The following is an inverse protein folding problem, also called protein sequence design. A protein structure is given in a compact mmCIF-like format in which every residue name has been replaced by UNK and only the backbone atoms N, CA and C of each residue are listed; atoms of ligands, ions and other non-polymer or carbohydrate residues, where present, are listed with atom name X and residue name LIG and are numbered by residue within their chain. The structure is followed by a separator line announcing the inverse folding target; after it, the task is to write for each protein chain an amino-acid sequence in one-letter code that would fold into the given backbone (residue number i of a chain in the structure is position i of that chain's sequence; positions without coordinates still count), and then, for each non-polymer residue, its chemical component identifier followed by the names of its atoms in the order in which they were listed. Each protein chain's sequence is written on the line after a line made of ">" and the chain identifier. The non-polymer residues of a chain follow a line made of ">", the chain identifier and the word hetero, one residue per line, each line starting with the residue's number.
data_IF_058209886302
#
_entry.id   IF_058209886302
#
_cell.length_a   1.000
_cell.length_b   1.000
_cell.length_c   1.000
_cell.angle_alpha   90.00
_cell.angle_beta   90.00
_cell.angle_gamma   90.00
#
_symmetry.space_group_name_H-M   'P 1'
#
loop_
_entity.id
_entity.type
_entity.pdbx_description
1 polymer ?
#
# COMPACT_ATOMS: atom_id res chain seq x y z
N UNK A 1 -27.28 30.39 45.72
CA UNK A 1 -29.25 30.62 45.16
C UNK A 1 -28.83 29.49 44.06
N UNK A 2 -29.41 28.01 44.58
CA UNK A 2 -30.02 27.06 43.43
C UNK A 2 -29.27 26.36 41.89
N UNK A 3 -28.24 25.48 42.47
CA UNK A 3 -27.74 24.43 41.72
C UNK A 3 -29.68 23.56 41.60
N UNK A 4 -30.20 23.55 41.08
CA UNK A 4 -31.18 22.82 40.30
C UNK A 4 -31.56 21.58 39.30
N UNK A 5 -30.60 20.67 39.32
CA UNK A 5 -30.90 19.12 38.69
C UNK A 5 -30.03 18.48 39.33
N UNK A 6 -30.22 17.94 40.72
CA UNK A 6 -29.51 16.98 41.90
C UNK A 6 -30.29 15.59 41.41
N UNK A 7 -29.80 14.79 40.12
CA UNK A 7 -30.25 13.66 40.16
C UNK A 7 -28.74 12.89 39.93
N UNK A 8 -28.44 12.29 41.21
CA UNK A 8 -27.15 11.62 40.91
C UNK A 8 -27.30 10.47 39.77
N UNK A 9 -28.51 10.14 39.28
CA UNK A 9 -28.58 9.22 38.17
C UNK A 9 -28.22 9.68 36.79
N UNK A 10 -28.53 11.28 36.73
CA UNK A 10 -27.97 11.96 35.18
C UNK A 10 -26.31 12.12 35.23
N UNK A 11 -26.22 12.19 36.21
CA UNK A 11 -24.46 12.08 36.45
C UNK A 11 -23.69 11.22 36.26
N UNK A 12 -24.49 10.19 37.11
CA UNK A 12 -23.72 8.68 36.28
C UNK A 12 -24.13 8.25 35.09
N UNK A 13 -24.59 8.74 34.35
CA UNK A 13 -24.83 8.86 32.79
C UNK A 13 -24.66 9.36 32.18
N UNK A 14 -24.06 10.57 32.43
CA UNK A 14 -22.86 11.19 31.73
C UNK A 14 -21.53 10.68 31.92
N UNK A 15 -21.53 10.32 33.24
CA UNK A 15 -20.16 9.76 33.19
C UNK A 15 -19.99 8.57 32.79
N UNK A 16 -21.17 7.55 32.66
CA UNK A 16 -20.70 6.49 31.68
C UNK A 16 -21.39 6.45 30.18
N UNK A 17 -21.50 7.61 29.94
CA UNK A 17 -21.57 7.59 28.40
C UNK A 17 -19.66 8.39 28.28
N UNK A 18 -18.98 9.43 29.26
CA UNK A 18 -17.72 9.35 28.66
C UNK A 18 -16.60 8.32 29.11
N UNK A 19 -17.18 7.60 30.20
CA UNK A 19 -16.68 6.59 29.95
C UNK A 19 -16.57 5.10 29.04
N UNK A 20 -17.84 5.44 28.06
CA UNK A 20 -17.90 4.77 27.19
C UNK A 20 -17.30 5.39 25.94
N UNK A 21 -17.21 6.12 25.70
CA UNK A 21 -16.73 7.06 24.71
C UNK A 21 -14.84 7.07 24.99
N UNK A 22 -14.50 6.69 25.94
CA UNK A 22 -13.04 6.70 26.32
C UNK A 22 -12.54 5.41 26.17
N UNK A 23 -13.61 4.33 26.63
CA UNK A 23 -13.59 2.58 26.17
C UNK A 23 -13.60 2.39 24.79
N UNK A 24 -14.22 3.13 23.95
CA UNK A 24 -14.52 3.30 22.66
C UNK A 24 -12.92 3.73 21.90
N UNK A 25 -12.83 4.89 22.09
CA UNK A 25 -11.43 5.45 22.28
C UNK A 25 -10.06 5.01 22.68
N UNK A 26 -10.08 3.76 23.44
CA UNK A 26 -9.18 3.30 24.28
C UNK A 26 -8.97 1.60 23.07
N UNK A 27 -10.41 1.22 22.84
CA UNK A 27 -10.65 0.06 22.02
C UNK A 27 -10.38 -0.03 20.44
N UNK A 28 -10.79 1.34 20.01
CA UNK A 28 -10.12 1.76 18.78
C UNK A 28 -8.66 1.34 18.16
N UNK A 29 -8.27 1.43 19.50
CA UNK A 29 -6.41 1.66 19.25
C UNK A 29 -5.87 0.09 19.84
N UNK A 30 -6.74 -0.72 20.18
CA UNK A 30 -6.25 -2.17 20.60
C UNK A 30 -6.40 -3.04 19.39
N UNK A 31 -7.32 -2.85 18.29
CA UNK A 31 -6.90 -3.72 17.18
C UNK A 31 -5.78 -3.57 16.23
N UNK A 32 -4.73 -3.12 16.64
CA UNK A 32 -3.53 -3.06 15.85
C UNK A 32 -2.14 -4.11 16.43
N UNK A 33 -2.47 -5.01 17.46
CA UNK A 33 -1.39 -5.64 17.60
C UNK A 33 -1.42 -6.89 17.48
N UNK A 34 -1.46 -7.50 16.74
CA UNK A 34 -0.77 -9.00 15.95
C UNK A 34 0.54 -8.81 15.30
N UNK A 35 1.57 -8.19 15.90
CA UNK A 35 2.64 -8.90 15.80
C UNK A 35 3.41 -10.30 16.20
N UNK A 36 3.68 -10.34 15.02
CA UNK A 36 4.08 -12.19 14.43
C UNK A 36 5.71 -11.79 15.71
N UNK A 37 5.45 -12.91 16.33
CA UNK A 37 6.87 -12.68 17.14
C UNK A 37 7.85 -13.40 16.32
N UNK A 38 9.06 -12.85 15.35
CA UNK A 38 9.95 -13.17 14.45
C UNK A 38 10.90 -13.49 15.44
N UNK A 39 11.38 -14.66 15.26
CA UNK A 39 12.39 -15.46 15.60
C UNK A 39 13.91 -14.49 15.53
N UNK A 40 14.89 -14.52 16.75
CA UNK A 40 16.09 -13.96 16.83
C UNK A 40 16.68 -14.65 15.41
N UNK A 41 17.50 -13.90 14.43
CA UNK A 41 18.51 -14.28 13.48
C UNK A 41 19.49 -14.41 14.81
N UNK A 42 20.14 -15.75 14.49
CA UNK A 42 21.39 -16.30 14.36
C UNK A 42 22.03 -16.06 13.78
N UNK A 43 22.99 -15.40 13.13
CA UNK A 43 24.32 -15.43 12.57
C UNK A 43 25.55 -14.27 12.78
N UNK A 44 26.57 -14.56 12.78
CA UNK A 44 28.01 -14.19 12.29
C UNK A 44 28.31 -12.68 12.94
N UNK A 45 29.14 -12.59 14.12
CA UNK A 45 30.25 -11.93 14.30
C UNK A 45 30.99 -11.68 12.87
N UNK A 46 30.72 -10.32 12.36
CA UNK A 46 32.01 -9.28 12.28
C UNK A 46 32.64 -8.63 13.19
N UNK A 47 33.74 -8.92 13.43
CA UNK A 47 34.66 -8.06 14.30
C UNK A 47 35.05 -7.32 13.17
N UNK A 48 34.86 -5.97 12.62
CA UNK A 48 35.69 -4.61 12.19
C UNK A 48 36.72 -4.74 12.99
N UNK A 49 38.00 -4.53 13.17
CA UNK A 49 39.38 -4.45 14.30
C UNK A 49 39.37 -2.58 12.96
N UNK A 50 39.46 -2.14 13.99
CA UNK A 50 39.95 -0.48 13.10
C UNK A 50 40.80 -0.38 14.27
N UNK A 51 42.18 -0.05 13.63
CA UNK A 51 43.10 -0.48 14.16
C UNK A 51 43.73 0.90 14.82
N UNK A 52 42.84 1.79 15.24
CA UNK A 52 42.57 3.62 15.72
C UNK A 52 41.87 4.32 16.79
N UNK A 53 40.66 3.25 17.07
CA UNK A 53 40.06 3.44 18.09
C UNK A 53 40.02 2.09 18.96
N UNK A 54 40.54 2.55 19.98
CA UNK A 54 39.96 1.76 21.16
C UNK A 54 38.15 0.65 21.37
N UNK A 55 38.11 0.21 21.96
CA UNK A 55 36.99 -0.50 22.30
C UNK A 55 35.81 0.11 22.52
N UNK A 56 34.78 0.98 21.36
CA UNK A 56 34.07 1.53 21.73
C UNK A 56 32.97 0.49 21.71
N UNK A 57 32.58 0.48 23.24
CA UNK A 57 31.52 -0.69 23.89
C UNK A 57 30.23 -0.08 23.37
N UNK A 58 29.31 -0.73 22.64
CA UNK A 58 28.23 -0.45 21.88
C UNK A 58 27.10 -0.25 22.79
N UNK A 59 26.92 -0.30 24.18
CA UNK A 59 26.36 -0.05 25.20
C UNK A 59 25.66 1.60 25.65
N UNK A 60 26.74 1.96 25.33
CA UNK A 60 26.28 3.85 25.46
C UNK A 60 25.50 4.34 24.64
N UNK A 61 26.08 4.14 23.03
CA UNK A 61 24.50 4.11 22.60
C UNK A 61 23.58 3.66 22.23
N UNK A 62 23.25 2.40 22.92
CA UNK A 62 21.71 1.47 22.67
C UNK A 62 21.38 2.05 23.95
N UNK A 63 22.17 2.75 24.98
CA UNK A 63 21.10 3.33 26.18
C UNK A 63 20.60 4.63 25.69
N UNK A 64 21.07 5.44 25.08
CA UNK A 64 20.92 6.94 24.25
C UNK A 64 19.71 6.79 23.61
N UNK A 65 19.42 5.47 22.31
CA UNK A 65 18.81 5.17 22.03
C UNK A 65 17.34 5.07 22.84
N UNK A 66 17.24 4.03 23.42
CA UNK A 66 16.02 3.58 24.45
C UNK A 66 15.86 5.39 25.25
N UNK A 67 16.22 5.82 25.89
CA UNK A 67 16.03 6.78 26.52
C UNK A 67 15.54 8.31 25.47
N UNK A 68 15.93 7.93 24.70
CA UNK A 68 15.41 8.92 23.77
C UNK A 68 14.34 8.58 23.14
N UNK A 69 13.46 6.81 23.20
CA UNK A 69 12.86 6.90 22.49
C UNK A 69 11.26 6.50 23.22
N UNK A 70 12.47 6.45 24.57
CA UNK A 70 11.03 6.87 25.62
C UNK A 70 10.74 8.12 25.85
N UNK A 71 11.69 9.19 26.18
CA UNK A 71 11.35 10.54 26.19
C UNK A 71 10.47 10.90 25.32
N UNK A 72 10.53 10.14 23.91
CA UNK A 72 9.73 10.92 22.97
C UNK A 72 8.44 10.30 22.98
N UNK A 73 8.20 8.94 23.60
CA UNK A 73 6.54 8.60 24.14
C UNK A 73 6.31 9.64 24.71
N UNK A 74 6.72 9.80 26.21
CA UNK A 74 6.27 10.71 27.59
C UNK A 74 6.36 11.89 26.70
N UNK A 75 6.80 12.55 25.82
CA UNK A 75 6.24 13.75 25.13
C UNK A 75 5.50 13.85 24.39
N UNK A 76 4.95 12.92 23.57
CA UNK A 76 3.39 12.55 22.81
C UNK A 76 2.55 12.46 23.76
N UNK A 77 2.68 11.41 24.86
CA UNK A 77 1.29 11.33 25.58
C UNK A 77 1.11 12.64 26.21
N UNK A 78 2.07 13.76 26.79
CA UNK A 78 1.73 15.07 27.72
C UNK A 78 0.89 15.51 26.47
N UNK A 79 1.74 16.14 25.32
CA UNK A 79 1.01 17.14 24.65
C UNK A 79 -0.60 16.42 24.10
N UNK A 80 -1.06 15.01 24.08
CA UNK A 80 -2.43 14.43 24.44
C UNK A 80 -3.39 15.31 25.42
N UNK A 81 -3.00 15.18 26.28
CA UNK A 81 -3.14 15.21 27.81
C UNK A 81 -3.47 16.44 27.94
N UNK A 82 -3.05 17.14 27.58
CA UNK A 82 -2.76 19.04 27.47
C UNK A 82 -3.68 19.74 26.68
N UNK A 83 -3.61 18.87 25.45
CA UNK A 83 -5.07 19.26 24.70
C UNK A 83 -6.30 18.71 24.94
N UNK A 84 -6.45 17.32 25.13
CA UNK A 84 -8.07 16.82 25.69
C UNK A 84 -8.32 17.31 27.13
N UNK A 85 -7.47 18.28 27.88
CA UNK A 85 -7.85 18.66 29.03
C UNK A 85 -8.34 20.25 28.44
N UNK A 86 -7.71 20.97 27.24
CA UNK A 86 -8.25 22.28 26.78
C UNK A 86 -9.34 21.99 26.22
N UNK A 87 -9.70 20.98 25.56
CA UNK A 87 -11.37 20.36 24.42
C UNK A 87 -12.04 20.51 25.84
N UNK A 88 -12.03 20.23 26.56
CA UNK A 88 -12.73 19.55 27.94
C UNK A 88 -12.88 21.20 28.73
N UNK A 89 -11.84 21.31 28.48
CA UNK A 89 -12.53 23.12 29.03
C UNK A 89 -13.15 23.89 28.14
N UNK A 90 -13.05 23.59 26.88
CA UNK A 90 -13.77 24.75 26.32
C UNK A 90 -15.14 24.10 25.69
N UNK A 91 -15.40 22.97 25.87
CA UNK A 91 -16.52 22.15 25.66
C UNK A 91 -17.57 22.25 26.97
N UNK A 92 -16.89 22.32 28.27
CA UNK A 92 -17.52 22.51 29.53
C UNK A 92 -18.12 23.97 29.63
N UNK A 93 -17.28 25.28 28.74
CA UNK A 93 -17.76 26.56 28.96
C UNK A 93 -18.62 26.75 27.56
N UNK A 94 -19.41 25.80 26.98
CA UNK A 94 -20.42 26.00 25.79
C UNK A 94 -19.59 26.56 24.45
N UNK A 95 -18.44 26.91 24.56
CA UNK A 95 -18.13 27.50 23.43
C UNK A 95 -17.73 26.34 22.26
N UNK A 96 -17.93 25.10 22.30
CA UNK A 96 -17.99 24.18 21.25
C UNK A 96 -19.66 23.42 20.98
N UNK A 97 -20.04 23.57 20.07
CA UNK A 97 -21.00 23.33 19.96
C UNK A 97 -20.89 21.91 19.31
N UNK A 98 -22.29 20.98 19.50
CA UNK A 98 -22.00 19.79 19.12
C UNK A 98 -21.89 19.42 17.53
N UNK A 99 -22.15 20.41 16.49
CA UNK A 99 -22.06 20.01 15.59
C UNK A 99 -20.24 20.69 15.27
N UNK A 100 -19.77 21.32 15.47
CA UNK A 100 -18.55 21.30 15.40
C UNK A 100 -17.35 20.38 15.85
N UNK A 101 -17.83 19.55 17.10
CA UNK A 101 -17.44 18.16 17.64
C UNK A 101 -17.48 17.52 16.75
N UNK A 102 -18.62 16.98 16.15
CA UNK A 102 -19.35 15.97 15.25
C UNK A 102 -18.40 16.41 13.89
N UNK A 103 -18.35 17.87 13.38
CA UNK A 103 -17.78 18.09 12.04
C UNK A 103 -16.35 17.91 12.29
N UNK A 104 -15.42 18.00 12.91
CA UNK A 104 -13.90 18.13 13.57
C UNK A 104 -13.91 16.38 13.85
N UNK A 105 -14.63 15.82 14.29
CA UNK A 105 -14.59 14.44 14.41
C UNK A 105 -14.79 13.60 13.03
N UNK A 106 -15.91 14.18 11.98
CA UNK A 106 -15.56 13.54 10.50
C UNK A 106 -14.70 14.18 10.10
N UNK A 107 -14.09 15.52 10.01
CA UNK A 107 -12.80 15.74 9.44
C UNK A 107 -11.81 15.02 9.58
N UNK A 108 -11.50 14.92 11.22
CA UNK A 108 -10.33 14.40 11.27
C UNK A 108 -10.54 12.69 11.17
N UNK A 109 -11.73 12.00 10.72
CA UNK A 109 -11.52 11.11 10.36
C UNK A 109 -11.60 10.58 9.06
N UNK A 110 -11.63 11.42 8.20
CA UNK A 110 -11.29 11.60 6.69
C UNK A 110 -10.19 11.83 6.24
N UNK A 111 -8.78 11.73 6.96
CA UNK A 111 -7.63 11.71 6.78
C UNK A 111 -7.43 10.48 5.58
N UNK A 112 -7.69 10.66 4.59
CA UNK A 112 -7.56 9.38 3.33
C UNK A 112 -5.94 9.98 2.46
N UNK A 113 -5.50 8.91 2.49
CA UNK A 113 -4.59 8.99 1.80
C UNK A 113 -5.22 9.27 0.19
N UNK A 114 -4.37 10.34 -0.27
CA UNK A 114 -4.74 10.73 -1.66
C UNK A 114 -3.57 10.49 -2.81
N UNK A 115 -2.47 11.47 -2.61
CA UNK A 115 -1.30 10.64 -2.79
C UNK A 115 -1.25 11.19 -4.56
N UNK A 116 -0.60 10.07 -5.25
CA UNK A 116 -0.48 10.21 -6.35
C UNK A 116 -2.00 9.62 -7.50
N UNK A 117 -2.77 8.93 -6.23
CA UNK A 117 -3.87 8.29 -7.00
C UNK A 117 -4.69 8.81 -7.19
N UNK A 118 -5.29 10.30 -7.90
CA UNK A 118 -6.55 10.77 -8.55
C UNK A 118 -5.71 10.83 -10.03
N UNK A 119 -4.44 11.36 -10.23
CA UNK A 119 -3.80 11.31 -11.41
C UNK A 119 -3.49 9.77 -12.36
N UNK A 120 -3.16 9.33 -11.54
CA UNK A 120 -2.79 7.56 -11.51
C UNK A 120 -3.96 6.67 -12.09
N UNK A 121 -5.34 7.14 -11.21
CA UNK A 121 -6.93 6.76 -11.78
C UNK A 121 -7.04 7.56 -13.08
N UNK A 122 -7.22 8.44 -13.29
CA UNK A 122 -7.30 9.14 -14.58
C UNK A 122 -6.32 8.89 -15.80
N UNK A 123 -5.49 8.57 -15.24
CA UNK A 123 -4.73 7.74 -16.40
C UNK A 123 -5.17 6.52 -17.01
N UNK A 124 -5.38 5.49 -16.00
CA UNK A 124 -6.12 4.55 -15.90
C UNK A 124 -7.05 4.36 -17.04
N UNK A 125 -8.20 5.52 -16.64
CA UNK A 125 -9.30 5.46 -17.22
C UNK A 125 -9.37 6.14 -18.58
N UNK A 126 -8.30 7.11 -18.83
CA UNK A 126 -8.07 7.57 -20.43
C UNK A 126 -7.11 6.99 -21.14
N UNK A 127 -6.89 5.55 -20.54
CA UNK A 127 -6.36 3.99 -21.28
C UNK A 127 -7.25 3.33 -21.14
N UNK A 128 -8.47 3.43 -20.70
CA UNK A 128 -9.50 2.26 -20.43
C UNK A 128 -9.06 0.87 -20.32
N UNK A 129 -8.36 1.01 -19.23
CA UNK A 129 -7.72 -0.16 -18.56
C UNK A 129 -8.65 -0.85 -18.16
N UNK A 130 -9.86 -0.60 -17.16
CA UNK A 130 -11.16 -1.29 -16.59
C UNK A 130 -11.91 -1.81 -17.69
N UNK A 131 -12.48 -1.63 -18.61
CA UNK A 131 -12.88 -1.69 -19.63
C UNK A 131 -12.67 -2.53 -20.67
N UNK A 132 -11.04 -2.49 -21.13
CA UNK A 132 -10.22 -3.70 -21.78
C UNK A 132 -10.11 -5.08 -21.06
N UNK A 133 -9.87 -4.74 -19.80
CA UNK A 133 -10.04 -5.95 -18.71
C UNK A 133 -11.45 -7.35 -18.59
N UNK A 134 -12.61 -6.20 -18.57
CA UNK A 134 -13.16 -7.06 -18.67
C UNK A 134 -14.17 -6.97 -19.78
N UNK A 135 -13.56 -6.62 -20.98
CA UNK A 135 -13.72 -7.41 -22.40
C UNK A 135 -13.37 -8.70 -22.30
N UNK A 136 -12.06 -8.81 -22.25
CA UNK A 136 -11.25 -10.01 -22.10
C UNK A 136 -11.74 -10.97 -20.99
N UNK A 137 -12.14 -10.73 -19.83
CA UNK A 137 -12.48 -11.20 -18.61
C UNK A 137 -13.68 -10.92 -17.86
N UNK A 138 -14.39 -11.18 -18.88
CA UNK A 138 -16.08 -10.83 -18.43
C UNK A 138 -16.33 -11.55 -17.15
N UNK A 139 -17.12 -10.62 -16.09
CA UNK A 139 -17.60 -11.76 -14.96
C UNK A 139 -18.76 -11.53 -14.35
N UNK A 140 -19.62 -12.44 -13.66
CA UNK A 140 -21.31 -12.44 -12.89
C UNK A 140 -21.20 -11.96 -11.91
N UNK A 141 -19.76 -11.43 -11.25
CA UNK A 141 -19.53 -11.10 -9.91
C UNK A 141 -19.73 -9.79 -9.87
N UNK A 142 -20.31 -9.21 -8.36
CA UNK A 142 -20.59 -7.68 -7.91
C UNK A 142 -19.42 -6.98 -8.70
N UNK A 143 -18.38 -7.25 -8.11
CA UNK A 143 -17.19 -6.06 -8.79
C UNK A 143 -16.24 -6.84 -9.60
N UNK A 144 -16.10 -6.37 -10.86
CA UNK A 144 -15.95 -6.69 -12.38
C UNK A 144 -14.10 -6.89 -12.16
N UNK A 145 -13.48 -7.66 -12.63
CA UNK A 145 -12.09 -8.05 -13.13
C UNK A 145 -11.21 -6.69 -13.13
N UNK A 146 -12.04 -5.70 -14.13
CA UNK A 146 -11.08 -4.62 -14.83
C UNK A 146 -11.12 -3.75 -13.31
N UNK A 147 -11.92 -3.36 -12.29
CA UNK A 147 -12.00 -2.58 -10.95
C UNK A 147 -11.27 -2.98 -9.79
N UNK A 148 -11.05 -4.62 -9.96
CA UNK A 148 -9.88 -4.89 -9.09
C UNK A 148 -8.28 -4.72 -9.74
N UNK A 149 -8.50 -5.09 -10.77
CA UNK A 149 -6.95 -5.15 -11.58
C UNK A 149 -6.61 -3.34 -11.59
N UNK A 150 -7.38 -2.25 -11.83
CA UNK A 150 -7.02 -1.07 -11.54
C UNK A 150 -6.74 -0.95 -9.75
N UNK A 151 -7.44 -1.54 -8.75
CA UNK A 151 -7.15 -1.70 -7.39
C UNK A 151 -5.28 -1.68 -7.01
N UNK A 152 -5.06 -3.02 -7.74
CA UNK A 152 -3.71 -3.78 -7.39
C UNK A 152 -3.00 -3.36 -8.27
N UNK A 153 -3.02 -2.07 -9.57
CA UNK A 153 -2.21 -1.66 -10.11
C UNK A 153 -1.97 -0.47 -9.48
N UNK A 154 -3.07 0.51 -8.88
CA UNK A 154 -2.82 1.56 -8.01
C UNK A 154 -1.98 1.39 -6.77
N UNK A 155 -2.28 -0.32 -5.81
CA UNK A 155 -1.56 -0.44 -5.16
C UNK A 155 -0.05 -0.57 -5.15
N UNK A 156 0.65 -1.60 -6.61
CA UNK A 156 1.45 -1.77 -6.75
C UNK A 156 2.40 -0.45 -6.86
N UNK A 157 2.37 0.70 -7.84
CA UNK A 157 2.68 1.95 -7.82
C UNK A 157 2.69 2.64 -7.08
N UNK A 158 2.27 3.00 -6.12
CA UNK A 158 2.00 3.55 -4.92
C UNK A 158 1.87 3.26 -3.49
N UNK A 159 1.87 2.28 -3.32
CA UNK A 159 2.28 1.11 -2.02
C UNK A 159 2.03 -0.17 -1.61
N UNK A 160 2.80 -0.92 -2.70
CA UNK A 160 3.38 -2.35 -2.56
C UNK A 160 2.52 -2.97 -1.49
N UNK A 161 1.58 -3.74 -1.30
CA UNK A 161 0.92 -4.43 -0.12
C UNK A 161 0.90 -5.72 -0.70
N UNK A 162 1.47 -6.89 0.01
CA UNK A 162 0.97 -8.06 0.31
C UNK A 162 -0.58 -8.40 -0.02
N UNK A 163 -1.60 -9.16 -0.82
CA UNK A 163 -2.68 -9.71 -1.30
C UNK A 163 -3.37 -9.24 -0.21
N UNK A 164 -3.22 -9.94 0.83
CA UNK A 164 -3.89 -9.79 2.10
C UNK A 164 -4.61 -8.74 3.07
N UNK A 165 -3.29 -7.50 2.74
CA UNK A 165 -3.20 -6.03 2.77
C UNK A 165 -3.70 -5.25 1.88
N UNK A 166 -4.08 -5.93 0.87
CA UNK A 166 -4.86 -4.77 0.08
C UNK A 166 -6.14 -4.10 0.55
N UNK A 167 -7.43 -4.82 0.64
CA UNK A 167 -8.28 -4.18 1.28
C UNK A 167 -7.95 -2.96 2.97
N UNK A 168 -7.29 -3.57 3.49
CA UNK A 168 -6.93 -2.58 4.56
C UNK A 168 -6.57 -0.92 3.40
N UNK A 169 -5.48 -1.46 2.74
CA UNK A 169 -4.90 -0.14 2.09
C UNK A 169 -5.91 0.67 1.19
N UNK A 170 -6.48 -0.27 1.24
CA UNK A 170 -7.34 0.31 -0.05
C UNK A 170 -9.02 1.01 0.76
N UNK A 171 -9.30 0.44 1.86
CA UNK A 171 -10.17 1.20 3.03
C UNK A 171 -9.53 2.91 3.60
N UNK A 172 -8.15 3.10 3.22
CA UNK A 172 -7.65 4.48 3.79
C UNK A 172 -7.48 5.04 3.24
N UNK A 173 -7.59 4.90 1.54
CA UNK A 173 -7.52 5.86 0.52
C UNK A 173 -8.66 6.15 -0.17
N UNK A 174 -8.68 7.55 -0.84
CA UNK A 174 -9.99 8.07 -1.73
C UNK A 174 -10.67 6.68 -2.77
N UNK A 175 -10.03 6.09 -3.15
CA UNK A 175 -10.20 4.79 -3.86
C UNK A 175 -12.32 4.65 -3.49
N UNK A 176 -12.05 4.43 -2.68
CA UNK A 176 -13.03 3.54 -1.85
C UNK A 176 -14.41 4.53 -2.58
N UNK A 177 -14.36 5.69 -2.42
CA UNK A 177 -15.61 6.15 -2.73
C UNK A 177 -15.66 6.89 -4.23
N UNK A 178 -14.32 6.50 -4.90
CA UNK A 178 -14.18 7.29 -6.50
C UNK A 178 -15.28 5.74 -6.84
N UNK A 179 -14.72 4.49 -6.55
CA UNK A 179 -15.34 3.24 -6.75
C UNK A 179 -16.28 2.89 -6.85
N UNK A 180 -17.30 3.70 -5.58
CA UNK A 180 -18.38 3.12 -5.16
C UNK A 180 -18.80 1.58 -4.66
N UNK A 181 -17.24 0.98 -4.47
CA UNK A 181 -17.30 -0.29 -3.87
C UNK A 181 -16.53 -0.21 -1.98
N UNK A 182 -17.47 -0.91 -1.68
CA UNK A 182 -16.70 -1.41 -0.23
C UNK A 182 -15.56 -2.57 -0.11
N UNK A 183 -14.24 -1.64 0.36
CA UNK A 183 -13.31 -2.63 0.68
C UNK A 183 -13.19 -3.85 1.24
N UNK A 184 -14.11 -4.35 1.49
CA UNK A 184 -14.73 -5.63 2.48
C UNK A 184 -14.53 -6.22 1.06
N UNK A 185 -14.78 -6.13 -0.62
CA UNK A 185 -14.91 -6.81 -1.11
C UNK A 185 -13.22 -6.93 -2.08
N UNK A 186 -12.48 -7.11 -1.70
CA UNK A 186 -10.90 -6.89 -2.25
C UNK A 186 -10.63 -7.87 -1.32
N UNK A 187 -10.75 -8.77 -0.61
CA UNK A 187 -10.25 -10.29 0.18
C UNK A 187 -9.22 -10.77 -1.53
N UNK A 188 -8.06 -11.07 -0.60
CA UNK A 188 -7.14 -11.81 -1.45
C UNK A 188 -7.67 -12.85 -2.18
N UNK A 189 -8.62 -14.09 -1.94
CA UNK A 189 -9.13 -14.87 -2.87
C UNK A 189 -9.77 -14.16 -4.11
N UNK A 190 -10.43 -12.59 -3.76
CA UNK A 190 -11.11 -12.19 -5.16
C UNK A 190 -10.08 -11.48 -5.63
N UNK A 191 -8.80 -10.93 -5.20
CA UNK A 191 -7.62 -10.71 -6.10
C UNK A 191 -6.88 -11.68 -6.67
N UNK A 192 -6.60 -12.86 -6.26
CA UNK A 192 -6.05 -14.06 -6.72
C UNK A 192 -6.82 -14.42 -8.04
N UNK A 193 -7.99 -14.66 -7.92
CA UNK A 193 -8.99 -15.00 -8.87
C UNK A 193 -9.05 -13.86 -10.17
N UNK A 194 -8.92 -12.85 -10.29
CA UNK A 194 -8.50 -11.89 -10.69
C UNK A 194 -7.30 -11.98 -11.98
N UNK A 195 -6.34 -12.40 -10.93
CA UNK A 195 -4.98 -12.76 -11.40
C UNK A 195 -4.67 -13.96 -12.45
N UNK A 196 -5.63 -14.68 -12.09
CA UNK A 196 -5.62 -16.09 -12.69
C UNK A 196 -6.44 -15.62 -13.81
N UNK A 197 -7.62 -15.06 -14.39
CA UNK A 197 -8.52 -14.48 -15.08
C UNK A 197 -7.78 -13.84 -15.77
N UNK A 198 -6.77 -12.96 -15.65
CA UNK A 198 -5.95 -11.83 -16.36
C UNK A 198 -4.64 -12.65 -17.62
N UNK A 199 -4.71 -13.86 -16.38
CA UNK A 199 -3.20 -14.26 -16.66
C UNK A 199 -3.31 -14.97 -18.31
N UNK A 200 -4.42 -15.61 -18.43
CA UNK A 200 -5.01 -16.42 -19.50
C UNK A 200 -5.27 -15.30 -21.05
N UNK A 201 -5.34 -14.06 -20.62
CA UNK A 201 -5.57 -13.14 -21.67
C UNK A 201 -4.41 -12.28 -21.54
N UNK A 202 -3.57 -12.23 -20.58
CA UNK A 202 -2.54 -11.45 -20.48
C UNK A 202 -1.72 -11.04 -21.62
N UNK A 203 -1.35 -11.10 -22.99
CA UNK A 203 -0.85 -10.74 -24.44
C UNK A 203 -2.00 -9.67 -24.95
N UNK A 204 -3.24 -10.03 -25.04
CA UNK A 204 -4.37 -9.20 -25.83
C UNK A 204 -4.53 -7.90 -24.92
N UNK A 205 -4.66 -8.33 -23.68
CA UNK A 205 -4.80 -7.07 -22.67
C UNK A 205 -3.64 -5.79 -22.51
N UNK A 206 -2.57 -6.81 -22.52
CA UNK A 206 -1.47 -5.79 -22.77
C UNK A 206 -1.59 -4.66 -24.18
N UNK A 207 -1.63 -5.91 -25.47
CA UNK A 207 -1.91 -5.13 -26.69
C UNK A 207 -2.71 -4.23 -26.86
N UNK A 208 -4.07 -4.41 -26.35
CA UNK A 208 -5.19 -3.49 -26.19
C UNK A 208 -4.66 -2.21 -25.60
N UNK A 209 -4.30 -2.25 -24.24
CA UNK A 209 -3.87 -0.98 -23.38
C UNK A 209 -3.12 -0.44 -24.44
N UNK A 210 -1.75 -0.72 -24.72
CA UNK A 210 -0.53 -0.08 -25.68
C UNK A 210 -1.26 0.66 -27.10
N UNK A 211 -1.91 0.35 -27.58
CA UNK A 211 -3.09 0.49 -28.67
C UNK A 211 -3.58 1.70 -28.60
N UNK A 212 -3.98 1.51 -27.28
CA UNK A 212 -4.98 3.20 -26.91
C UNK A 212 -3.99 3.79 -26.32
N UNK A 213 -2.98 3.76 -25.94
CA UNK A 213 -1.92 4.70 -25.24
C UNK A 213 -1.43 5.14 -26.46
N UNK A 214 -1.04 4.69 -27.88
CA UNK A 214 -0.44 5.35 -28.62
C UNK A 214 -1.72 6.34 -29.73
N UNK A 215 -2.54 5.12 -30.14
CA UNK A 215 -3.54 6.14 -30.41
C UNK A 215 -4.16 7.22 -29.94
N UNK A 216 -4.40 7.38 -28.21
CA UNK A 216 -5.09 8.39 -27.49
C UNK A 216 -3.39 9.58 -27.59
N UNK A 217 -2.11 9.36 -27.52
CA UNK A 217 -0.85 10.14 -27.76
C UNK A 217 -0.35 10.44 -29.06
N UNK A 218 -0.62 10.23 -30.00
CA UNK A 218 -0.59 10.48 -31.27
C UNK A 218 1.18 9.50 -31.46
N UNK A 219 1.52 8.65 -31.07
CA UNK A 219 2.97 8.20 -30.47
C UNK A 219 3.39 7.94 -32.07
N UNK A 220 4.67 8.09 -32.00
CA UNK A 220 5.43 8.20 -33.76
C UNK A 220 6.17 6.60 -33.47
N UNK A 221 6.02 6.11 -34.12
CA UNK A 221 6.37 4.53 -34.23
C UNK A 221 7.81 4.08 -35.01
N UNK A 222 7.90 5.72 -36.12
CA UNK A 222 9.20 5.53 -37.00
C UNK A 222 10.20 4.70 -36.63
N UNK A 223 10.51 4.61 -35.54
CA UNK A 223 11.82 4.13 -34.47
C UNK A 223 11.31 3.75 -33.75
N UNK A 224 11.47 2.10 -33.29
CA UNK A 224 11.05 1.27 -32.33
C UNK A 224 13.14 0.64 -31.87
N UNK A 225 13.27 0.95 -30.50
CA UNK A 225 13.98 0.40 -30.05
C UNK A 225 13.97 -0.78 -29.33
N UNK A 226 14.63 -2.34 -29.48
CA UNK A 226 14.62 -3.28 -29.33
C UNK A 226 15.83 -3.68 -28.39
N UNK A 227 15.81 -4.98 -27.54
CA UNK A 227 16.71 -5.01 -27.07
C UNK A 227 16.56 -6.14 -25.79
N UNK A 228 17.52 -6.89 -26.14
CA UNK A 228 17.75 -8.32 -25.23
C UNK A 228 18.21 -8.61 -24.04
N UNK A 229 18.13 -8.48 -22.80
CA UNK A 229 18.44 -8.83 -21.81
C UNK A 229 18.45 -10.22 -21.30
N UNK A 230 19.59 -10.39 -21.11
CA UNK A 230 19.99 -12.38 -20.56
C UNK A 230 19.98 -12.12 -18.47
N UNK A 231 18.81 -12.97 -17.74
CA UNK A 231 19.43 -13.40 -16.86
C UNK A 231 19.96 -14.49 -16.11
N UNK A 232 20.81 -14.63 -15.52
CA UNK A 232 21.21 -15.36 -15.25
C UNK A 232 20.77 -16.36 -13.88
N UNK A 233 20.66 -17.87 -13.84
CA UNK A 233 19.56 -18.24 -12.74
C UNK A 233 20.41 -18.85 -11.93
N UNK A 234 20.41 -20.02 -11.08
CA UNK A 234 20.75 -20.81 -10.07
C UNK A 234 19.72 -21.64 -10.00
N UNK A 235 19.88 -22.65 -9.93
CA UNK A 235 18.90 -23.97 -9.56
C UNK A 235 19.06 -24.91 -10.56
N UNK A 236 17.78 -26.20 -10.42
CA UNK A 236 18.32 -26.85 -11.58
C UNK A 236 17.18 -27.09 -12.36
N UNK A 237 16.41 -26.20 -12.64
CA UNK A 237 15.12 -25.97 -13.24
C UNK A 237 14.42 -27.13 -14.37
N UNK A 238 14.75 -27.86 -13.68
CA UNK A 238 14.01 -29.32 -14.14
C UNK A 238 13.11 -29.15 -15.36
N UNK A 239 12.74 -29.51 -16.29
CA UNK A 239 11.83 -29.72 -17.49
C UNK A 239 10.70 -27.93 -17.52
N UNK A 240 11.67 -26.59 -16.93
CA UNK A 240 11.85 -25.52 -17.95
C UNK A 240 11.66 -24.95 -19.22
N UNK A 241 10.36 -24.46 -20.25
CA UNK A 241 10.40 -24.10 -21.27
C UNK A 241 10.97 -23.15 -21.72
N UNK A 242 11.36 -22.55 -21.17
CA UNK A 242 12.17 -21.34 -21.03
C UNK A 242 13.72 -21.07 -20.31
N UNK A 243 14.34 -21.61 -19.90
CA UNK A 243 15.22 -21.83 -18.63
C UNK A 243 16.58 -23.12 -19.10
N UNK A 244 17.40 -22.27 -19.71
CA UNK A 244 18.07 -23.60 -20.71
C UNK A 244 20.20 -22.45 -20.42
N UNK A 245 21.11 -24.11 -20.81
CA UNK A 245 21.94 -23.09 -21.01
C UNK A 245 21.88 -22.56 -22.01
N UNK A 246 22.83 -21.34 -22.68
CA UNK A 246 22.88 -20.39 -23.94
C UNK A 246 23.77 -19.25 -24.20
N UNK A 247 24.36 -18.74 -25.11
CA UNK A 247 24.90 -17.53 -24.89
C UNK A 247 24.26 -16.36 -24.60
N UNK A 248 24.56 -15.81 -23.72
CA UNK A 248 24.65 -14.41 -24.03
C UNK A 248 25.96 -13.20 -23.62
N UNK A 249 26.29 -11.98 -24.18
CA UNK A 249 27.08 -11.43 -23.87
C UNK A 249 27.41 -11.09 -22.46
N UNK A 250 28.75 -11.25 -22.32
CA UNK A 250 29.01 -10.71 -21.01
C UNK A 250 28.23 -11.71 -19.64
N UNK A 251 27.65 -12.62 -19.83
CA UNK A 251 27.01 -13.90 -19.16
C UNK A 251 28.19 -14.93 -18.97
N UNK A 252 28.12 -15.78 -17.70
CA UNK A 252 28.89 -16.99 -17.32
C UNK A 252 28.95 -18.08 -18.66
N UNK A 253 29.13 -18.63 -19.41
CA UNK A 253 28.86 -20.20 -19.83
C UNK A 253 28.24 -21.09 -19.67
N UNK A 254 28.40 -20.92 -18.48
CA UNK A 254 28.15 -22.67 -17.14
C UNK A 254 27.15 -22.31 -16.57
N UNK A 255 26.24 -21.30 -16.80
CA UNK A 255 25.15 -21.09 -16.14
C UNK A 255 23.60 -21.18 -16.93
N UNK A 256 22.42 -21.80 -16.23
CA UNK A 256 21.00 -21.44 -17.19
C UNK A 256 21.00 -19.88 -17.07
N UNK A 257 19.74 -19.40 -17.93
CA UNK A 257 19.52 -18.33 -18.49
C UNK A 257 17.99 -18.39 -19.12
N UNK A 258 17.51 -16.99 -18.82
CA UNK A 258 16.86 -16.70 -20.11
C UNK A 258 16.59 -15.44 -20.24
N UNK A 259 16.31 -15.03 -21.68
CA UNK A 259 16.31 -13.90 -22.20
C UNK A 259 14.78 -13.06 -22.33
N UNK A 260 14.48 -11.70 -21.78
CA UNK A 260 13.68 -11.70 -21.67
C UNK A 260 14.03 -9.89 -23.24
N UNK A 261 12.72 -10.14 -23.82
CA UNK A 261 12.82 -8.85 -25.22
C UNK A 261 11.53 -7.50 -24.75
N UNK A 262 12.71 -6.87 -24.93
CA UNK A 262 11.53 -5.62 -25.29
C UNK A 262 11.49 -4.67 -25.73
N UNK A 263 10.92 -3.75 -26.63
CA UNK A 263 10.28 -3.38 -27.64
C UNK A 263 9.46 -2.01 -26.72
N UNK A 264 10.40 -0.52 -27.03
CA UNK A 264 10.05 0.83 -26.40
C UNK A 264 10.22 1.90 -27.65
N UNK A 265 8.77 2.42 -28.04
CA UNK A 265 8.90 3.78 -28.96
C UNK A 265 9.99 4.74 -28.70
N UNK A 266 11.04 5.45 -29.86
CA UNK A 266 11.72 6.27 -29.76
C UNK A 266 10.78 7.75 -29.19
N UNK A 267 10.04 7.70 -29.62
CA UNK A 267 9.23 8.69 -28.84
C UNK A 267 8.48 8.23 -27.75
N UNK A 268 8.36 9.21 -26.45
CA UNK A 268 8.01 8.88 -25.10
C UNK A 268 8.32 7.74 -24.52
N UNK A 269 9.67 7.02 -24.97
CA UNK A 269 9.92 5.64 -24.57
C UNK A 269 8.80 5.05 -23.83
N UNK A 270 7.51 4.77 -24.73
CA UNK A 270 6.31 3.48 -24.17
C UNK A 270 6.78 2.27 -24.81
N UNK A 271 6.59 1.61 -23.72
CA UNK A 271 6.92 -0.09 -24.07
C UNK A 271 5.81 -0.74 -24.71
N UNK A 272 6.18 -1.05 -25.74
CA UNK A 272 5.31 -1.39 -27.00
C UNK A 272 4.67 -3.30 -26.51
N UNK A 273 6.07 -4.19 -26.53
CA UNK A 273 6.20 -5.46 -26.38
C UNK A 273 6.78 -5.97 -25.59
N UNK A 274 6.75 -7.03 -24.50
CA UNK A 274 7.73 -7.32 -23.73
C UNK A 274 7.65 -9.08 -23.73
N UNK A 275 8.43 -10.06 -24.32
CA UNK A 275 8.20 -11.33 -24.24
C UNK A 275 9.64 -12.01 -23.45
N UNK A 276 9.63 -13.41 -23.16
CA UNK A 276 10.45 -14.05 -22.65
C UNK A 276 10.88 -14.96 -24.15
N UNK A 277 12.06 -14.77 -24.13
CA UNK A 277 12.90 -15.24 -25.35
C UNK A 277 13.31 -16.59 -25.02
N UNK A 278 12.87 -17.94 -25.37
CA UNK A 278 13.33 -19.14 -25.93
C UNK A 278 13.80 -19.28 -26.92
#
# INVERSE_FOLDING_TARGET
>A
MNSATKSHRKQVLAWLIWIIVLLVFARASENDLSVPRSELPVLAGIVTYDRRDGPLFLWKYRLRVIIRRQRRVLRRTRHRVVWATRLIKLALRGALTMAQIVDWLTQSQLRRHLGALPVLYGLLEVLQVRDIINRHCPTAAEVDHGTVALVLILNRLVAPRPLYRVADWLARTVLVYQLGVSAKKFNDDRLGRTLDAISEHSRDIWQDIVHRALVQADVDLSVVFYDLTAFVVHGEYTGSEHVDFGFAHNTPMDKRKFKTGLDVSADGNIPLEYALWA
#
